data_IF_218360075432
#
_entry.id   IF_218360075432
#
_cell.length_a   1.000
_cell.length_b   1.000
_cell.length_c   1.000
_cell.angle_alpha   90.00
_cell.angle_beta   90.00
_cell.angle_gamma   90.00
#
_symmetry.space_group_name_H-M   'P 1'
#
loop_
_entity.id
_entity.type
_entity.pdbx_description
1 polymer ?
#
# COMPACT_ATOMS: atom_id res chain seq x y z
N UNK A 1 -7.42 -11.53 27.13
CA UNK A 1 -8.45 -12.49 26.33
C UNK A 1 -9.68 -12.32 27.18
N UNK A 2 -9.91 -12.74 28.40
CA UNK A 2 -11.36 -13.49 28.86
C UNK A 2 -12.45 -12.08 28.48
N UNK A 3 -12.13 -10.97 28.28
CA UNK A 3 -13.10 -9.90 28.05
C UNK A 3 -14.08 -10.30 27.05
N UNK A 4 -13.88 -11.23 25.73
CA UNK A 4 -14.19 -10.91 24.49
C UNK A 4 -14.36 -12.22 23.80
N UNK A 5 -15.29 -12.97 23.17
CA UNK A 5 -15.49 -13.75 22.54
C UNK A 5 -14.52 -14.51 21.03
N UNK A 6 -14.46 -12.84 20.52
CA UNK A 6 -13.78 -12.84 19.46
C UNK A 6 -12.56 -13.36 19.39
N UNK A 7 -11.68 -13.37 18.48
CA UNK A 7 -10.44 -13.57 18.39
C UNK A 7 -9.66 -11.63 18.84
N UNK A 8 -8.95 -12.30 19.49
CA UNK A 8 -7.64 -10.55 19.99
C UNK A 8 -6.17 -11.06 19.03
N UNK A 9 -6.26 -9.68 18.73
CA UNK A 9 -4.91 -10.07 17.96
C UNK A 9 -4.11 -8.86 18.25
N UNK A 10 -2.72 -9.00 18.09
CA UNK A 10 -1.63 -7.45 18.36
C UNK A 10 -1.20 -7.34 17.72
N UNK A 11 -0.67 -5.77 16.80
CA UNK A 11 0.15 -5.13 15.81
C UNK A 11 0.98 -4.44 16.49
N UNK A 12 2.48 -5.01 16.28
CA UNK A 12 3.78 -3.92 17.26
C UNK A 12 4.54 -3.84 16.25
N UNK A 13 5.72 -3.00 16.72
CA UNK A 13 6.60 -3.22 16.46
C UNK A 13 8.24 -3.71 16.87
N UNK A 14 9.41 -4.09 16.72
CA UNK A 14 10.26 -4.73 17.02
C UNK A 14 10.85 -4.09 18.69
N UNK A 15 10.71 -2.74 19.10
CA UNK A 15 10.48 -2.23 19.94
C UNK A 15 11.23 -0.45 19.89
N UNK A 16 11.89 -0.16 20.86
CA UNK A 16 11.60 1.35 20.93
C UNK A 16 12.42 2.37 19.93
N UNK A 17 13.90 1.84 20.12
CA UNK A 17 15.02 1.79 19.57
C UNK A 17 15.90 1.10 19.29
N UNK A 18 17.47 1.45 18.71
CA UNK A 18 17.97 0.18 18.34
C UNK A 18 18.77 -0.46 19.81
N UNK A 19 19.19 0.32 20.73
CA UNK A 19 19.10 -0.15 21.78
C UNK A 19 18.18 -0.70 23.03
N UNK A 20 16.86 -1.01 22.05
CA UNK A 20 15.70 -1.15 23.21
C UNK A 20 14.78 -2.47 22.41
N UNK A 21 15.15 -3.12 21.61
CA UNK A 21 14.83 -4.11 21.35
C UNK A 21 13.72 -5.36 22.03
N UNK A 22 12.77 -5.30 22.33
CA UNK A 22 12.35 -5.94 23.48
C UNK A 22 11.14 -7.20 22.87
N UNK A 23 10.77 -7.18 21.47
CA UNK A 23 10.40 -8.02 20.84
C UNK A 23 9.65 -9.71 21.17
N UNK A 24 11.16 -9.91 21.81
CA UNK A 24 10.78 -11.88 21.82
C UNK A 24 9.85 -11.61 23.35
N UNK A 25 10.53 -10.95 24.46
CA UNK A 25 9.88 -11.17 25.41
C UNK A 25 8.62 -10.53 25.15
N UNK A 26 7.92 -9.74 24.54
CA UNK A 26 6.83 -8.78 24.42
C UNK A 26 6.14 -9.81 23.61
N UNK A 27 6.44 -10.39 22.81
CA UNK A 27 5.41 -11.58 21.86
C UNK A 27 4.94 -12.65 22.79
N UNK A 28 6.19 -12.96 23.52
CA UNK A 28 6.06 -14.35 24.29
C UNK A 28 4.48 -13.97 25.08
N UNK A 29 5.08 -12.87 26.25
CA UNK A 29 3.73 -12.23 26.96
C UNK A 29 2.29 -12.20 25.85
N UNK A 30 2.22 -11.54 24.95
CA UNK A 30 1.11 -11.38 24.18
C UNK A 30 0.34 -12.62 23.51
N UNK A 31 0.99 -13.96 23.39
CA UNK A 31 0.48 -14.99 23.52
C UNK A 31 -0.04 -15.96 24.78
N UNK A 32 1.09 -15.76 25.81
CA UNK A 32 0.97 -16.27 27.66
C UNK A 32 -0.48 -15.11 27.61
N UNK A 33 -0.94 -14.00 27.45
CA UNK A 33 -2.49 -13.34 27.89
C UNK A 33 -3.48 -13.76 26.42
N UNK A 34 -3.35 -14.69 25.78
CA UNK A 34 -3.98 -15.41 24.97
C UNK A 34 -4.56 -14.90 23.29
N UNK A 35 -3.61 -13.78 23.16
CA UNK A 35 -3.54 -13.07 21.63
C UNK A 35 -3.60 -14.39 20.34
N UNK A 36 -4.43 -14.60 19.67
CA UNK A 36 -4.36 -15.16 18.67
C UNK A 36 -3.61 -15.34 17.54
N UNK A 37 -3.02 -14.08 17.21
CA UNK A 37 -2.03 -13.42 15.99
C UNK A 37 -1.11 -12.30 16.52
N UNK A 38 -0.33 -12.59 16.14
CA UNK A 38 0.71 -11.50 16.39
C UNK A 38 1.20 -10.82 14.48
N UNK A 39 1.47 -9.73 14.59
CA UNK A 39 1.74 -8.74 13.56
C UNK A 39 3.06 -8.05 13.82
N UNK A 40 4.28 -8.19 13.14
CA UNK A 40 5.42 -7.78 13.27
C UNK A 40 5.81 -6.70 12.42
N UNK A 41 5.95 -5.62 12.93
CA UNK A 41 6.35 -4.49 11.77
C UNK A 41 8.22 -4.02 12.36
N UNK A 42 9.10 -5.08 11.14
CA UNK A 42 10.38 -5.06 11.31
C UNK A 42 11.07 -3.58 11.92
N UNK A 43 10.64 -2.77 12.26
CA UNK A 43 11.24 -1.19 12.42
C UNK A 43 11.04 -1.35 13.61
N UNK A 44 11.80 -0.02 14.35
CA UNK A 44 11.48 0.18 16.03
C UNK A 44 10.77 1.68 15.77
N UNK A 45 10.37 2.13 17.16
CA UNK A 45 9.23 3.42 16.81
C UNK A 45 9.92 4.22 16.68
N UNK A 46 11.54 4.63 17.00
CA UNK A 46 12.06 5.69 16.67
C UNK A 46 12.42 5.76 14.89
N UNK A 47 12.62 4.76 14.50
CA UNK A 47 13.01 4.80 12.82
C UNK A 47 11.84 5.11 12.25
N UNK A 48 10.81 5.42 13.10
CA UNK A 48 9.62 5.71 11.52
C UNK A 48 9.43 4.43 10.56
N UNK A 49 9.63 5.59 9.24
CA UNK A 49 9.41 4.63 7.83
C UNK A 49 10.98 4.68 7.18
N UNK A 50 12.00 5.11 8.05
CA UNK A 50 13.62 5.17 7.70
C UNK A 50 13.65 4.14 7.81
N UNK A 51 15.28 3.78 7.09
CA UNK A 51 16.25 2.36 6.75
C UNK A 51 14.76 1.38 6.35
N UNK A 52 15.79 0.32 6.14
CA UNK A 52 14.97 -0.80 5.76
C UNK A 52 14.03 -1.98 6.95
N UNK A 53 13.12 -2.40 6.75
CA UNK A 53 12.56 -3.60 7.58
C UNK A 53 13.60 -4.52 8.01
N UNK A 54 13.71 -4.56 9.12
CA UNK A 54 14.44 -5.86 9.96
C UNK A 54 13.72 -6.84 9.90
N UNK A 55 13.33 -7.52 8.65
CA UNK A 55 12.69 -9.05 8.82
C UNK A 55 13.47 -10.73 9.74
N UNK A 56 14.55 -10.04 9.84
CA UNK A 56 15.18 -11.33 10.74
C UNK A 56 15.09 -10.96 12.49
N UNK A 57 14.39 -9.80 12.59
CA UNK A 57 13.39 -10.11 13.76
C UNK A 57 12.30 -10.89 13.83
N UNK A 58 11.44 -10.65 12.79
CA UNK A 58 10.25 -11.21 12.32
C UNK A 58 10.11 -12.77 12.23
N UNK A 59 11.56 -13.21 11.64
CA UNK A 59 11.97 -14.93 12.05
C UNK A 59 12.23 -15.24 13.29
N UNK A 60 12.84 -14.37 13.92
CA UNK A 60 12.80 -14.73 15.10
C UNK A 60 11.98 -14.87 16.45
N UNK A 61 10.72 -14.24 15.74
CA UNK A 61 9.49 -14.07 16.65
C UNK A 61 8.90 -14.88 16.36
N UNK A 62 8.62 -15.33 15.08
CA UNK A 62 8.47 -16.97 14.58
C UNK A 62 8.48 -18.18 14.81
N UNK A 63 9.67 -17.98 15.15
CA UNK A 63 10.39 -19.43 15.83
C UNK A 63 10.24 -19.44 17.26
N UNK A 64 9.91 -18.44 17.63
CA UNK A 64 9.59 -18.59 19.38
C UNK A 64 8.26 -18.79 19.82
N UNK A 65 7.00 -18.22 19.04
CA UNK A 65 5.65 -18.11 19.08
C UNK A 65 5.42 -19.48 18.37
N UNK A 66 3.97 -20.33 18.96
CA UNK A 66 3.08 -21.11 18.00
C UNK A 66 1.95 -20.59 17.58
N UNK A 67 1.31 -19.12 17.63
CA UNK A 67 0.96 -18.58 17.43
C UNK A 67 0.97 -18.10 15.44
N UNK A 68 -0.24 -17.63 14.99
CA UNK A 68 -0.16 -17.55 13.44
C UNK A 68 1.03 -15.70 13.79
N UNK A 69 2.01 -15.53 12.89
CA UNK A 69 3.16 -14.09 12.44
C UNK A 69 2.87 -13.43 11.84
N UNK A 70 2.41 -12.51 11.50
CA UNK A 70 2.55 -11.86 10.15
C UNK A 70 3.80 -10.50 9.83
N UNK A 71 4.20 -11.13 9.23
CA UNK A 71 4.93 -9.92 8.96
C UNK A 71 4.47 -8.90 7.79
N UNK A 72 5.38 -7.61 8.65
CA UNK A 72 5.33 -6.29 8.27
C UNK A 72 6.11 -5.25 7.99
N UNK A 73 6.27 -4.77 6.83
CA UNK A 73 7.38 -3.55 6.43
C UNK A 73 8.01 -4.16 5.21
N UNK A 74 8.02 -3.01 4.05
CA UNK A 74 8.57 -2.92 3.06
C UNK A 74 8.13 -4.08 1.55
N UNK A 75 7.04 -4.46 2.03
CA UNK A 75 6.30 -5.23 1.08
C UNK A 75 5.46 -4.41 -0.34
N UNK A 76 6.44 -3.98 -0.78
CA UNK A 76 6.12 -2.90 -2.29
C UNK A 76 5.66 -3.44 -3.50
N UNK A 77 5.96 -5.57 -3.59
CA UNK A 77 5.50 -5.76 -4.86
C UNK A 77 5.68 -7.57 -4.42
N UNK A 78 4.95 -8.16 -5.45
CA UNK A 78 5.03 -9.59 -5.23
C UNK A 78 6.14 -10.52 -5.10
N UNK A 79 7.73 -9.99 -5.10
CA UNK A 79 8.09 -10.89 -4.91
C UNK A 79 8.97 -10.17 -3.99
N UNK A 80 8.38 -8.94 -2.98
CA UNK A 80 9.18 -8.49 -1.80
C UNK A 80 8.31 -9.69 -0.69
N UNK A 81 7.32 -9.46 -1.60
CA UNK A 81 6.24 -10.75 -0.48
C UNK A 81 6.66 -11.91 0.15
N UNK A 82 7.07 -12.35 -1.31
CA UNK A 82 7.87 -14.08 -1.21
C UNK A 82 9.16 -14.20 -0.40
N UNK A 83 9.96 -13.02 -1.01
CA UNK A 83 10.62 -12.93 0.06
C UNK A 83 11.06 -12.99 1.35
N UNK A 84 9.91 -12.02 2.15
CA UNK A 84 9.77 -11.91 3.44
C UNK A 84 8.94 -13.04 3.71
N UNK A 85 8.33 -13.71 3.59
CA UNK A 85 7.70 -15.14 3.79
C UNK A 85 8.92 -15.93 3.88
N UNK A 86 9.47 -16.20 2.56
CA UNK A 86 10.93 -17.14 2.54
C UNK A 86 11.60 -16.74 3.66
N UNK A 87 12.34 -15.60 3.93
CA UNK A 87 13.22 -15.65 4.92
C UNK A 87 12.77 -15.38 6.59
N UNK A 88 11.83 -15.55 6.31
CA UNK A 88 11.01 -15.31 8.08
C UNK A 88 9.77 -16.35 8.65
N UNK A 89 9.69 -17.43 7.22
CA UNK A 89 8.93 -18.76 7.64
C UNK A 89 7.40 -17.93 8.45
N UNK A 90 7.20 -16.43 8.19
CA UNK A 90 5.55 -15.84 8.33
C UNK A 90 4.84 -16.62 7.84
N UNK A 91 3.53 -16.70 9.04
CA UNK A 91 2.02 -17.38 8.21
C UNK A 91 1.54 -16.58 7.27
N UNK A 92 1.84 -15.13 6.97
CA UNK A 92 1.43 -14.09 5.78
C UNK A 92 2.25 -12.93 5.72
N UNK A 93 1.49 -11.85 5.25
CA UNK A 93 2.51 -10.61 5.32
C UNK A 93 1.24 -9.53 5.33
N UNK A 94 1.45 -8.43 5.71
CA UNK A 94 0.58 -7.39 5.48
C UNK A 94 1.34 -6.45 4.99
N UNK A 95 0.62 -5.50 3.74
CA UNK A 95 0.50 -4.49 2.93
C UNK A 95 0.58 -3.20 3.48
N UNK A 96 0.84 -2.03 3.34
CA UNK A 96 0.48 -0.69 3.91
C UNK A 96 0.90 -0.12 2.78
N UNK A 97 2.07 0.35 2.65
CA UNK A 97 2.33 1.86 1.49
C UNK A 97 2.21 1.24 0.38
N UNK A 98 2.96 0.30 0.03
CA UNK A 98 2.24 -0.65 -0.82
C UNK A 98 1.68 -0.59 -1.99
N UNK A 99 0.26 -0.32 -1.14
CA UNK A 99 -1.33 -0.33 -1.45
C UNK A 99 -1.43 1.38 -1.58
N UNK A 100 -0.65 1.91 -1.76
CA UNK A 100 -1.60 3.68 -1.51
C UNK A 100 -1.58 3.73 -2.91
N UNK A 101 -3.05 4.00 -3.40
CA UNK A 101 -2.78 4.15 -5.07
C UNK A 101 -2.74 3.00 -6.26
N UNK A 102 -2.15 1.94 -5.08
CA UNK A 102 -1.87 0.85 -6.10
C UNK A 102 -2.95 -0.43 -5.08
N UNK A 103 -4.25 -0.55 -4.96
CA UNK A 103 -4.51 -1.80 -4.16
C UNK A 103 -4.64 -3.00 -4.68
N UNK A 104 -4.15 -3.11 -5.53
CA UNK A 104 -4.75 -4.34 -6.82
C UNK A 104 -3.56 -5.23 -5.83
N UNK A 105 -2.00 -4.82 -5.29
CA UNK A 105 -1.12 -5.80 -4.75
C UNK A 105 -1.45 -6.92 -3.62
N UNK A 106 -2.42 -6.45 -3.24
CA UNK A 106 -2.82 -7.46 -2.42
C UNK A 106 -3.50 -8.86 -2.66
N UNK A 107 -4.20 -8.26 -3.96
CA UNK A 107 -4.69 -9.68 -4.97
C UNK A 107 -3.60 -10.10 -5.80
N UNK A 108 -2.46 -9.81 -6.27
CA UNK A 108 -1.52 -10.10 -6.82
C UNK A 108 -0.88 -10.69 -6.42
N UNK A 109 -0.41 -10.46 -4.91
CA UNK A 109 0.18 -11.38 -3.95
C UNK A 109 -0.74 -12.55 -3.53
N UNK A 110 -1.77 -12.61 -3.28
CA UNK A 110 -2.85 -13.79 -3.42
C UNK A 110 -2.37 -14.43 -4.37
N UNK A 111 -2.60 -14.29 -5.42
CA UNK A 111 -2.74 -14.78 -6.89
C UNK A 111 -1.52 -15.87 -6.89
N UNK A 112 -0.28 -15.22 -6.70
CA UNK A 112 0.94 -15.43 -6.97
C UNK A 112 1.02 -16.72 -5.95
N UNK A 113 0.72 -16.46 -4.48
CA UNK A 113 1.07 -17.28 -3.44
C UNK A 113 0.41 -18.57 -3.77
N UNK A 114 -0.86 -18.61 -4.39
CA UNK A 114 -2.19 -19.49 -4.65
C UNK A 114 -0.93 -20.39 -6.13
N UNK A 115 -0.99 -19.85 -7.08
CA UNK A 115 -0.72 -20.45 -8.36
C UNK A 115 0.74 -20.92 -9.15
N UNK A 116 1.27 -19.78 -8.50
CA UNK A 116 2.94 -19.39 -8.65
C UNK A 116 2.58 -18.71 -9.89
N UNK A 117 1.70 -18.11 -10.23
CA UNK A 117 1.46 -16.68 -11.60
C UNK A 117 1.75 -15.36 -11.43
N UNK A 118 2.30 -14.82 -12.12
CA UNK A 118 1.97 -13.21 -12.09
C UNK A 118 0.73 -12.87 -12.84
N UNK A 119 -0.01 -11.76 -11.89
CA UNK A 119 -0.68 -11.01 -12.96
C UNK A 119 -0.44 -10.14 -14.04
N UNK A 120 -0.72 -9.68 -14.85
CA UNK A 120 -0.04 -8.27 -15.35
C UNK A 120 -0.51 -7.40 -14.58
N UNK A 121 0.52 -6.30 -14.81
CA UNK A 121 0.32 -4.82 -13.65
C UNK A 121 -0.85 -4.17 -14.79
N UNK A 122 -1.98 -3.72 -13.68
CA UNK A 122 -2.89 -2.77 -14.38
C UNK A 122 -2.32 -1.78 -15.34
N UNK A 123 -2.90 -1.09 -16.21
CA UNK A 123 -2.77 -0.11 -16.57
C UNK A 123 -3.55 1.22 -16.10
N UNK A 124 -2.73 2.22 -16.87
CA UNK A 124 -3.41 3.64 -15.63
C UNK A 124 -4.28 3.65 -15.95
N UNK A 125 -5.18 3.26 -16.70
CA UNK A 125 -6.62 3.36 -17.07
C UNK A 125 -7.45 2.93 -16.19
N UNK A 126 -7.02 1.07 -15.76
CA UNK A 126 -7.10 0.73 -14.56
C UNK A 126 -7.17 0.82 -13.67
N UNK A 127 -5.84 1.59 -13.18
CA UNK A 127 -5.84 2.97 -12.31
C UNK A 127 -6.75 3.62 -11.85
N UNK A 128 -6.88 4.80 -12.92
CA UNK A 128 -7.65 5.77 -12.71
C UNK A 128 -9.20 5.52 -12.75
N UNK A 129 -9.58 4.05 -13.46
CA UNK A 129 -10.51 3.83 -12.74
C UNK A 129 -11.14 3.24 -11.31
N UNK A 130 -10.15 2.38 -11.08
CA UNK A 130 -10.30 2.63 -9.60
C UNK A 130 -10.16 3.86 -8.59
N UNK A 131 -9.60 4.47 -9.17
CA UNK A 131 -9.54 6.15 -8.38
C UNK A 131 -10.83 6.45 -8.28
N UNK A 132 -11.49 6.51 -9.29
CA UNK A 132 -13.14 6.52 -9.50
C UNK A 132 -14.11 6.29 -8.85
N UNK A 133 -13.58 5.06 -8.64
CA UNK A 133 -14.33 4.23 -7.94
C UNK A 133 -14.35 4.35 -6.33
N UNK A 134 -13.07 4.36 -6.06
CA UNK A 134 -12.82 4.88 -4.56
C UNK A 134 -13.24 6.70 -4.10
N UNK A 135 -12.86 7.31 -5.05
CA UNK A 135 -13.77 9.09 -5.15
C UNK A 135 -15.35 9.07 -4.61
N UNK A 136 -15.95 8.01 -5.76
CA UNK A 136 -17.21 7.90 -5.57
C UNK A 136 -17.96 7.30 -4.17
N UNK A 137 -17.18 6.14 -4.18
CA UNK A 137 -17.55 5.42 -2.15
C UNK A 137 -17.38 5.83 -1.32
N UNK A 138 -16.39 6.62 -1.72
CA UNK A 138 -16.03 7.98 -0.65
C UNK A 138 -16.81 9.02 -0.03
N UNK A 139 -17.28 9.33 -1.64
CA UNK A 139 -18.85 10.55 -1.07
C UNK A 139 -19.68 9.74 -0.71
N UNK A 140 -20.05 8.40 -1.14
CA UNK A 140 -21.27 7.82 -0.87
C UNK A 140 -21.33 7.58 0.48
N UNK A 141 -19.61 7.09 1.08
CA UNK A 141 -19.94 7.19 2.94
C UNK A 141 -19.71 8.31 3.82
N UNK A 142 -19.20 9.39 2.87
CA UNK A 142 -18.90 10.32 3.85
C UNK A 142 -19.35 11.88 3.21
N UNK A 143 -19.95 12.35 2.19
CA UNK A 143 -20.46 13.29 1.68
C UNK A 143 -19.26 13.82 0.86
N UNK A 144 -19.11 15.28 0.95
CA UNK A 144 -18.24 16.27 0.83
C UNK A 144 -17.10 15.87 1.92
N UNK A 145 -16.73 15.65 2.68
CA UNK A 145 -15.88 15.30 3.66
C UNK A 145 -15.38 14.02 3.50
N UNK A 146 -16.01 13.08 2.63
CA UNK A 146 -15.38 12.06 1.76
C UNK A 146 -14.66 12.91 0.58
N UNK A 147 -14.74 13.67 -0.07
CA UNK A 147 -14.29 14.12 -1.35
C UNK A 147 -12.93 15.10 -0.54
N UNK A 148 -12.99 16.02 0.29
CA UNK A 148 -11.71 16.25 1.02
C UNK A 148 -10.71 15.26 1.35
N UNK A 149 -11.34 14.29 1.75
CA UNK A 149 -10.29 12.77 2.48
C UNK A 149 -9.65 12.03 1.18
N UNK A 150 -10.61 12.14 -0.36
CA UNK A 150 -10.56 11.35 -1.19
C UNK A 150 -9.34 12.41 -1.78
N UNK A 151 -9.28 13.66 -1.77
CA UNK A 151 -7.81 14.68 -2.30
C UNK A 151 -6.51 13.64 -2.45
N UNK A 152 -6.25 13.70 -0.97
CA UNK A 152 -5.01 12.61 -0.46
C UNK A 152 -5.00 11.19 -1.51
N UNK A 153 -6.00 10.70 -1.47
CA UNK A 153 -5.86 9.25 -2.28
C UNK A 153 -5.42 9.50 -3.80
N UNK A 154 -6.73 10.16 -4.43
CA UNK A 154 -6.31 10.53 -5.77
C UNK A 154 -4.76 10.99 -5.79
N UNK A 155 -3.81 11.80 -5.42
CA UNK A 155 -2.27 12.32 -5.45
C UNK A 155 -1.92 10.62 -5.75
N UNK A 156 -2.21 9.38 -5.03
CA UNK A 156 -1.62 8.26 -4.94
C UNK A 156 -1.44 7.68 -6.38
N UNK A 157 -3.16 7.82 -7.10
CA UNK A 157 -3.29 6.92 -8.05
C UNK A 157 -2.88 7.65 -9.49
N UNK A 158 -2.68 8.98 -9.58
CA UNK A 158 -1.91 9.80 -10.42
C UNK A 158 -0.67 9.28 -10.79
N UNK A 159 0.22 8.67 -10.89
CA UNK A 159 1.26 8.61 -11.23
C UNK A 159 1.36 7.13 -12.60
N UNK A 160 2.52 7.55 -13.21
CA UNK A 160 3.49 6.38 -14.33
C UNK A 160 2.35 6.95 -15.25
N UNK A 161 1.72 8.43 -15.93
CA UNK A 161 1.64 8.38 -17.12
C UNK A 161 2.18 9.57 -17.70
N UNK A 162 1.86 10.19 -18.85
CA UNK A 162 2.27 11.46 -19.54
C UNK A 162 1.03 12.61 -19.05
N UNK A 163 1.10 13.54 -18.70
CA UNK A 163 0.05 14.46 -17.72
C UNK A 163 -0.57 14.03 -16.10
N UNK A 164 0.24 13.26 -15.82
CA UNK A 164 -0.11 12.77 -14.61
C UNK A 164 -0.20 13.80 -13.28
N UNK A 165 1.43 14.59 -13.54
CA UNK A 165 1.26 15.67 -12.41
C UNK A 165 0.46 16.71 -12.39
N UNK A 166 0.20 17.15 -13.85
CA UNK A 166 -1.41 17.99 -13.95
C UNK A 166 -1.98 17.53 -13.29
N UNK A 167 -2.67 16.03 -13.46
CA UNK A 167 -3.55 15.82 -13.07
C UNK A 167 -3.54 15.86 -11.03
N UNK A 168 -2.81 15.26 -11.01
CA UNK A 168 -2.69 14.79 -9.48
C UNK A 168 -2.61 16.75 -8.70
N UNK A 169 -2.30 17.38 -9.49
CA UNK A 169 -2.25 18.89 -9.10
C UNK A 169 -3.94 19.64 -8.69
N UNK A 170 -4.52 18.79 -9.75
CA UNK A 170 -6.05 19.64 -10.16
C UNK A 170 -7.02 18.34 -9.42
N UNK A 171 -6.28 17.23 -9.04
CA UNK A 171 -6.96 16.25 -8.08
C UNK A 171 -6.68 16.19 -6.67
N UNK A 172 -5.85 17.29 -6.11
CA UNK A 172 -5.58 18.06 -4.91
C UNK A 172 -6.29 18.60 -4.67
N UNK A 173 -7.31 19.91 -5.26
CA UNK A 173 -8.20 20.61 -5.18
C UNK A 173 -9.39 20.21 -5.34
N UNK A 174 -10.02 19.50 -5.74
CA UNK A 174 -11.40 19.36 -6.41
C UNK A 174 -11.99 19.36 -4.89
N UNK A 175 -13.33 20.51 -5.32
CA UNK A 175 -14.22 21.02 -3.80
C UNK A 175 -15.61 19.91 -4.12
N UNK A 176 -16.15 19.21 -5.45
CA UNK A 176 -17.31 18.41 -5.04
C UNK A 176 -16.72 16.88 -5.92
N UNK A 177 -17.78 15.63 -5.78
CA UNK A 177 -17.37 14.83 -6.29
C UNK A 177 -17.42 14.52 -7.59
N UNK A 178 -18.48 15.72 -8.25
CA UNK A 178 -18.95 15.43 -9.95
C UNK A 178 -17.15 16.33 -10.94
N UNK A 179 -16.48 17.63 -10.00
CA UNK A 179 -15.41 17.94 -10.45
C UNK A 179 -14.37 16.75 -10.50
N UNK A 180 -13.99 16.15 -9.68
CA UNK A 180 -13.01 15.10 -9.46
C UNK A 180 -13.68 13.61 -10.27
N UNK A 181 -14.41 13.20 -10.67
CA UNK A 181 -15.12 12.08 -11.55
C UNK A 181 -15.18 12.23 -13.20
N UNK A 182 -15.73 13.84 -13.25
CA UNK A 182 -15.26 14.40 -14.42
C UNK A 182 -13.57 14.63 -15.11
N UNK A 183 -12.96 15.09 -14.14
CA UNK A 183 -11.28 15.30 -14.10
C UNK A 183 -10.57 13.58 -14.83
N UNK A 184 -11.55 12.69 -14.05
CA UNK A 184 -11.04 10.84 -14.12
C UNK A 184 -11.33 10.82 -15.58
N UNK A 185 -12.35 11.18 -15.67
CA UNK A 185 -13.16 10.05 -16.88
C UNK A 185 -12.27 10.94 -17.78
N UNK A 186 -12.36 12.54 -18.04
CA UNK A 186 -11.45 13.06 -19.23
C UNK A 186 -10.14 12.54 -19.33
N UNK A 187 -9.28 12.03 -18.30
CA UNK A 187 -8.12 11.55 -18.29
C UNK A 187 -8.21 10.49 -19.00
N UNK A 188 -8.73 9.63 -18.68
CA UNK A 188 -9.19 8.09 -18.83
C UNK A 188 -9.22 7.78 -20.60
N UNK A 189 -9.99 8.90 -20.91
CA UNK A 189 -10.29 9.12 -22.20
C UNK A 189 -8.96 9.26 -23.19
N UNK A 190 -8.45 10.54 -22.94
CA UNK A 190 -7.38 10.58 -23.15
C UNK A 190 -6.62 9.75 -23.44
N UNK A 191 -6.07 8.78 -22.46
CA UNK A 191 -5.42 7.57 -22.29
C UNK A 191 -5.75 6.91 -23.41
N UNK A 192 -7.34 6.56 -23.80
CA UNK A 192 -7.41 5.44 -24.86
C UNK A 192 -7.28 5.42 -26.02
N UNK A 193 -7.54 7.47 -26.28
CA UNK A 193 -7.29 7.51 -27.84
C UNK A 193 -5.97 7.71 -28.23
N UNK A 194 -5.00 7.58 -27.33
CA UNK A 194 -3.59 8.19 -27.81
C UNK A 194 -3.31 9.32 -27.15
N UNK A 195 -3.02 10.00 -27.11
CA UNK A 195 -2.44 11.48 -26.85
C UNK A 195 -2.03 11.42 -28.47
N UNK A 196 -3.11 12.70 -29.44
CA UNK A 196 -2.61 13.55 -30.29
C UNK A 196 -1.79 14.35 -30.05
N UNK A 197 -0.28 14.45 -30.24
CA UNK A 197 0.65 15.41 -29.90
C UNK A 197 0.40 16.46 -31.11
N UNK A 198 -0.17 17.88 -31.29
CA UNK A 198 0.54 18.58 -31.65
C UNK A 198 2.14 18.88 -31.58
N UNK A 199 2.36 18.72 -32.51
CA UNK A 199 3.41 18.66 -32.55
C UNK A 199 4.48 20.52 -32.90
N UNK A 200 4.21 21.12 -32.10
CA UNK A 200 5.04 21.98 -31.89
C UNK A 200 6.35 21.91 -32.88
N UNK A 201 6.46 22.64 -34.44
CA UNK A 201 7.89 22.44 -34.96
C UNK A 201 8.52 23.62 -33.89
N UNK A 202 9.18 23.54 -33.40
CA UNK A 202 10.59 24.09 -32.81
C UNK A 202 12.05 24.21 -33.54
N UNK A 203 12.94 24.87 -33.68
CA UNK A 203 13.32 25.01 -34.58
C UNK A 203 14.63 24.12 -33.95
N UNK A 204 15.80 23.84 -34.75
CA UNK A 204 17.19 23.22 -35.17
C UNK A 204 17.76 24.18 -34.00
N UNK A 205 18.27 23.41 -32.86
CA UNK A 205 19.74 23.91 -32.48
C UNK A 205 20.72 23.00 -32.87
N UNK A 206 21.67 23.91 -33.85
CA UNK A 206 23.15 23.47 -34.62
C UNK A 206 24.43 23.44 -32.74
N UNK A 207 24.81 21.89 -33.45
CA UNK A 207 26.15 21.50 -32.59
C UNK A 207 27.26 22.46 -32.83
N UNK A 208 27.23 23.09 -31.51
CA UNK A 208 28.69 23.45 -31.27
C UNK A 208 29.43 23.16 -30.38
#
# INVERSE_FOLDING_TARGET
VKAVDVPVTVKTRIGWNDQEITILDFAKRMEDAGAQMITVHGRTRAQGYNGNARWEWIARVKEVLTIPVIGNGDIFSVDAAVRCLEQTGADGVMCSRGTLGYPFLVGEIDHFLKTGEELPAPTPIQLLECAREHLQALYLYKGDRGVRQARKHMTWYAKGFAGAAELRGQLSLIDTVEQGLLMLDRTIEKLAHGYEVEVESSPNFALV
#
